data_IF_598035203733
#
_entry.id   IF_598035203733
#
_cell.length_a   1.000
_cell.length_b   1.000
_cell.length_c   1.000
_cell.angle_alpha   90.00
_cell.angle_beta   90.00
_cell.angle_gamma   90.00
#
_symmetry.space_group_name_H-M   'P 1'
#
loop_
_entity.id
_entity.type
_entity.pdbx_description
1 polymer ?
#
# COMPACT_ATOMS: atom_id res chain seq x y z
N UNK A 1 -8.68 0.08 9.24
CA UNK A 1 -8.35 0.63 9.81
C UNK A 1 -7.07 0.17 10.18
N UNK A 2 -6.72 -1.01 10.57
CA UNK A 2 -5.54 -1.26 11.13
C UNK A 2 -4.73 -1.17 10.04
N UNK A 3 -4.90 -2.18 8.89
CA UNK A 3 -4.18 -2.09 7.58
C UNK A 3 -3.70 -0.25 6.82
N UNK A 4 -4.45 0.23 7.07
CA UNK A 4 -3.27 1.78 6.80
C UNK A 4 -2.60 2.18 7.50
N UNK A 5 -2.74 2.05 9.25
CA UNK A 5 -2.15 2.03 9.88
C UNK A 5 -0.52 1.42 10.00
N UNK A 6 -0.78 -0.12 9.82
CA UNK A 6 0.24 -0.90 9.71
C UNK A 6 1.36 -0.35 8.29
N UNK A 7 0.37 0.07 7.39
CA UNK A 7 1.74 0.82 6.35
C UNK A 7 2.23 1.85 6.72
N UNK A 8 1.62 2.77 7.83
CA UNK A 8 2.24 3.63 8.07
C UNK A 8 3.30 3.58 8.96
N UNK A 9 3.09 2.80 9.73
CA UNK A 9 3.89 2.72 10.65
C UNK A 9 5.44 1.83 10.02
N UNK A 10 5.09 1.30 8.92
CA UNK A 10 6.14 0.27 8.61
C UNK A 10 7.06 1.19 7.73
N UNK A 11 6.31 2.36 6.87
CA UNK A 11 7.49 3.27 6.21
C UNK A 11 7.57 4.15 7.32
N UNK A 12 7.48 4.79 8.14
CA UNK A 12 8.16 5.48 9.29
C UNK A 12 9.33 5.02 10.03
N UNK A 13 8.99 3.30 10.53
CA UNK A 13 9.71 2.87 11.04
C UNK A 13 11.42 2.87 9.60
N UNK A 14 10.75 2.80 8.65
CA UNK A 14 11.93 2.88 7.10
C UNK A 14 12.92 3.93 7.58
N UNK A 15 12.52 5.30 7.44
CA UNK A 15 12.35 6.43 7.92
C UNK A 15 13.36 6.72 9.17
N UNK A 16 12.74 6.24 10.40
CA UNK A 16 13.70 6.22 11.28
C UNK A 16 14.36 5.28 11.51
N UNK A 17 15.17 4.27 10.72
CA UNK A 17 16.36 3.50 10.56
C UNK A 17 16.77 4.33 9.73
N UNK A 18 16.83 4.90 9.37
CA UNK A 18 17.62 6.17 7.89
C UNK A 18 18.07 7.08 8.65
N UNK A 19 17.34 7.75 9.18
CA UNK A 19 17.90 8.58 10.25
C UNK A 19 18.93 8.50 10.97
N UNK A 20 19.17 7.42 11.95
CA UNK A 20 19.76 7.04 12.86
C UNK A 20 21.40 6.73 12.52
N UNK A 21 21.55 6.74 11.38
CA UNK A 21 22.74 6.78 10.71
C UNK A 21 23.54 7.74 10.39
N UNK A 22 23.31 8.84 10.34
CA UNK A 22 23.94 9.90 9.82
C UNK A 22 24.78 10.40 9.99
N UNK A 23 25.25 10.43 10.24
CA UNK A 23 26.07 11.53 10.26
C UNK A 23 26.64 11.69 8.94
N UNK A 24 26.68 11.20 8.04
CA UNK A 24 27.31 11.58 6.92
C UNK A 24 27.11 12.27 6.25
N UNK A 25 27.07 12.99 6.12
CA UNK A 25 26.60 14.07 5.18
C UNK A 25 26.35 13.49 3.59
N UNK A 26 26.69 12.39 2.83
CA UNK A 26 26.65 12.11 1.98
C UNK A 26 25.40 11.43 1.80
N UNK A 27 24.46 10.93 2.50
CA UNK A 27 23.20 10.25 3.06
C UNK A 27 22.04 11.30 2.85
N UNK A 28 21.05 11.19 1.77
CA UNK A 28 20.41 12.56 1.33
C UNK A 28 18.92 11.28 1.47
N UNK A 29 18.06 11.92 2.23
CA UNK A 29 16.63 10.78 2.07
C UNK A 29 16.00 11.74 1.57
N UNK A 30 15.19 10.68 0.10
CA UNK A 30 14.69 11.39 -0.72
C UNK A 30 13.25 11.29 -0.23
N UNK A 31 11.81 12.19 -0.91
CA UNK A 31 10.85 12.41 -0.79
C UNK A 31 10.48 11.17 -1.53
N UNK A 32 8.96 10.45 -1.43
CA UNK A 32 8.41 9.20 -1.62
C UNK A 32 6.96 9.74 -1.26
N UNK A 33 5.93 9.03 -2.73
CA UNK A 33 4.45 8.97 -2.04
C UNK A 33 4.28 8.11 -2.48
N UNK A 34 3.39 7.10 -1.29
CA UNK A 34 2.59 5.94 -2.15
C UNK A 34 1.09 6.68 -1.88
N UNK A 35 0.72 6.02 -3.11
CA UNK A 35 -0.76 6.28 -3.64
C UNK A 35 -1.66 5.19 -3.81
N UNK A 36 -2.65 4.54 -2.98
CA UNK A 36 -3.53 3.85 -3.44
C UNK A 36 -4.99 4.46 -3.60
N UNK A 37 -5.33 3.29 -4.29
CA UNK A 37 -6.62 3.32 -5.08
C UNK A 37 -7.45 2.01 -4.96
N UNK A 38 -8.80 1.77 -5.58
CA UNK A 38 -9.44 0.79 -5.62
C UNK A 38 -10.04 0.83 -7.11
N UNK A 39 -10.08 -0.31 -7.73
CA UNK A 39 -11.04 -0.23 -8.81
C UNK A 39 -11.67 -1.82 -8.42
N UNK A 40 -13.15 -1.48 -8.60
CA UNK A 40 -14.06 -2.06 -8.41
C UNK A 40 -14.65 -2.59 -9.99
N UNK A 41 -14.43 -4.11 -10.44
CA UNK A 41 -14.87 -4.29 -11.60
C UNK A 41 -15.89 -4.88 -11.32
N UNK A 42 -16.22 -6.12 -10.11
CA UNK A 42 -17.81 -6.63 -10.09
C UNK A 42 -17.96 -6.12 -8.65
N UNK A 43 -19.13 -6.05 -8.12
CA UNK A 43 -19.48 -5.49 -6.73
C UNK A 43 -19.26 -7.15 -6.11
N UNK A 44 -20.39 -7.85 -7.02
CA UNK A 44 -20.82 -9.20 -6.59
C UNK A 44 -21.47 -9.10 -5.18
N UNK A 45 -21.60 -10.07 -4.33
CA UNK A 45 -22.32 -10.14 -3.01
C UNK A 45 -21.41 -9.45 -1.80
N UNK A 46 -20.29 -8.41 -2.22
CA UNK A 46 -20.39 -7.45 -1.12
C UNK A 46 -20.44 -6.83 -0.51
N UNK A 47 -20.71 -6.78 0.55
CA UNK A 47 -21.59 -5.94 1.49
C UNK A 47 -21.28 -3.98 1.72
N UNK A 48 -22.25 -3.57 1.97
CA UNK A 48 -21.85 -2.50 2.41
C UNK A 48 -20.58 -1.64 3.21
N UNK A 49 -20.27 -3.24 4.30
CA UNK A 49 -19.31 -2.64 5.60
C UNK A 49 -17.97 -3.39 4.62
N UNK A 50 -18.26 -4.76 3.79
CA UNK A 50 -16.64 -4.85 3.17
C UNK A 50 -16.53 -3.18 2.62
N UNK A 51 -17.27 -2.94 1.59
CA UNK A 51 -17.02 -2.02 0.62
C UNK A 51 -16.43 -0.94 1.52
N UNK A 52 -17.27 -0.38 2.71
CA UNK A 52 -16.44 0.91 3.42
C UNK A 52 -14.97 0.11 4.07
N UNK A 53 -14.93 -0.95 4.11
CA UNK A 53 -13.06 -1.22 4.84
C UNK A 53 -12.61 -0.97 3.34
N UNK A 54 -12.84 -0.98 2.32
CA UNK A 54 -11.98 -1.02 1.29
C UNK A 54 -11.85 0.47 1.09
N UNK A 55 -12.78 1.50 1.19
CA UNK A 55 -12.89 2.99 0.56
C UNK A 55 -12.27 3.37 1.86
N UNK A 56 -12.15 3.25 3.31
CA UNK A 56 -11.70 3.95 4.28
C UNK A 56 -10.49 3.54 4.38
N UNK A 57 -9.82 2.24 3.96
CA UNK A 57 -8.54 2.03 4.07
C UNK A 57 -7.55 2.41 2.91
N UNK A 58 -7.97 2.35 1.81
CA UNK A 58 -7.48 2.17 0.40
C UNK A 58 -8.10 3.33 -0.74
N UNK A 59 -9.11 3.73 -0.65
CA UNK A 59 -9.33 4.44 -1.99
C UNK A 59 -8.93 6.08 -1.58
N UNK A 60 -8.23 6.42 -2.48
CA UNK A 60 -8.22 7.66 -2.66
C UNK A 60 -6.54 8.31 -1.52
N UNK A 61 -5.84 7.08 -1.03
CA UNK A 61 -5.35 7.00 -0.22
C UNK A 61 -3.92 7.49 -0.43
N UNK A 62 -2.58 8.32 0.39
CA UNK A 62 -1.65 8.69 0.30
C UNK A 62 -0.79 9.05 1.04
N UNK A 63 0.31 8.18 1.29
CA UNK A 63 1.25 8.46 2.42
C UNK A 63 2.17 8.86 1.71
N UNK A 64 3.18 10.24 2.49
CA UNK A 64 4.27 10.35 1.90
C UNK A 64 5.36 9.77 3.03
N UNK A 65 6.61 10.27 2.82
CA UNK A 65 7.93 9.69 3.28
C UNK A 65 9.27 10.01 2.83
N UNK A 66 10.02 9.46 3.74
CA UNK A 66 11.55 9.81 2.88
C UNK A 66 12.40 8.38 3.17
N UNK A 67 13.17 8.32 2.18
CA UNK A 67 14.26 7.06 2.54
C UNK A 67 15.13 7.43 1.58
N UNK A 68 16.48 6.82 1.95
CA UNK A 68 17.51 6.76 1.74
C UNK A 68 17.62 6.67 0.30
N UNK A 69 16.80 5.56 -0.20
CA UNK A 69 16.99 5.11 -1.51
C UNK A 69 15.93 4.38 -2.22
N UNK A 70 15.69 4.61 -3.29
CA UNK A 70 14.68 3.79 -4.11
C UNK A 70 14.16 1.68 -3.77
N UNK A 71 15.49 1.51 -3.36
CA UNK A 71 15.13 0.07 -2.49
C UNK A 71 15.14 0.30 -1.43
N UNK A 72 14.94 0.98 -0.71
CA UNK A 72 14.02 1.15 0.99
C UNK A 72 12.54 1.32 0.47
N UNK A 73 11.98 2.69 -0.05
CA UNK A 73 10.94 2.68 -0.48
C UNK A 73 10.33 1.64 -0.95
N UNK A 74 11.30 0.68 -1.81
CA UNK A 74 10.28 -0.48 -2.50
C UNK A 74 9.86 -1.01 -1.44
N UNK A 75 11.24 -1.88 -0.82
CA UNK A 75 10.56 -2.35 0.02
C UNK A 75 9.57 -2.08 1.17
N UNK A 76 9.40 -1.19 1.71
CA UNK A 76 8.54 -0.78 2.46
C UNK A 76 7.17 -0.90 1.89
N UNK A 77 6.76 -0.76 0.60
CA UNK A 77 5.83 -0.76 -0.33
C UNK A 77 5.72 -2.22 -0.62
N UNK A 78 6.70 -2.89 0.19
CA UNK A 78 5.99 -4.29 -0.46
C UNK A 78 5.62 -4.95 0.74
N UNK A 79 6.39 -4.30 1.89
CA UNK A 79 5.33 -4.88 2.76
C UNK A 79 4.04 -4.44 3.28
N UNK A 80 4.01 -2.55 2.80
CA UNK A 80 2.60 -2.56 2.82
C UNK A 80 1.39 -3.54 2.13
N UNK A 81 1.70 -3.58 1.19
CA UNK A 81 1.11 -4.50 0.11
C UNK A 81 0.91 -5.70 1.21
N UNK A 82 1.68 -6.77 1.40
CA UNK A 82 1.30 -8.22 2.02
C UNK A 82 0.65 -7.69 3.15
N UNK A 83 0.99 -6.78 4.09
CA UNK A 83 0.01 -6.05 5.39
C UNK A 83 -1.27 -5.88 4.79
N UNK A 84 -1.27 -5.24 3.88
CA UNK A 84 -2.91 -4.78 3.32
C UNK A 84 -3.55 -6.33 2.97
N UNK A 85 -2.58 -7.40 2.21
CA UNK A 85 -3.45 -8.56 1.45
C UNK A 85 -3.73 -9.27 2.60
N UNK A 86 -3.37 -9.47 3.69
CA UNK A 86 -3.42 -9.90 5.20
C UNK A 86 -4.88 -9.69 5.80
N UNK A 87 -4.75 -8.12 5.76
CA UNK A 87 -5.79 -7.47 6.15
C UNK A 87 -7.31 -7.79 5.43
N UNK A 88 -7.01 -8.20 4.04
CA UNK A 88 -8.10 -8.30 2.94
C UNK A 88 -8.76 -9.55 3.59
N UNK A 89 -7.33 -10.62 3.80
CA UNK A 89 -8.09 -11.88 3.58
C UNK A 89 -8.36 -11.95 5.51
N UNK A 90 -7.60 -11.63 6.16
CA UNK A 90 -8.31 -12.29 7.58
C UNK A 90 -9.61 -11.21 7.90
N UNK A 91 -10.22 -10.17 7.45
CA UNK A 91 -11.15 -9.56 7.34
C UNK A 91 -12.64 -10.15 6.32
N UNK A 92 -11.69 -10.79 5.54
CA UNK A 92 -12.84 -11.23 4.37
C UNK A 92 -13.16 -10.57 3.66
N UNK A 93 -12.22 -9.63 3.16
CA UNK A 93 -13.03 -8.64 2.41
C UNK A 93 -13.32 -9.45 0.86
N UNK A 94 -14.16 -10.26 0.98
CA UNK A 94 -14.24 -10.96 -0.73
C UNK A 94 -15.99 -11.66 -0.62
N UNK A 95 -16.34 -11.68 -1.51
CA UNK A 95 -17.96 -12.13 -1.67
C UNK A 95 -18.03 -13.04 -3.03
N UNK A 96 -18.85 -13.84 -3.02
CA UNK A 96 -18.99 -14.49 -4.25
C UNK A 96 -19.57 -13.62 -5.16
N UNK A 97 -19.09 -13.52 -6.78
CA UNK A 97 -19.13 -12.46 -7.70
C UNK A 97 -18.59 -11.39 -7.47
N UNK A 98 -17.45 -11.34 -6.52
CA UNK A 98 -16.68 -10.06 -6.37
C UNK A 98 -15.35 -9.82 -7.66
N UNK A 99 -15.19 -8.97 -7.90
CA UNK A 99 -13.52 -8.96 -8.80
C UNK A 99 -13.27 -7.45 -8.39
N UNK A 100 -11.88 -7.11 -7.48
CA UNK A 100 -11.88 -5.72 -7.63
C UNK A 100 -10.38 -5.82 -7.26
N UNK A 101 -9.86 -4.85 -7.66
CA UNK A 101 -8.10 -4.34 -7.69
C UNK A 101 -7.76 -3.43 -6.65
N UNK A 102 -6.80 -3.53 -5.62
CA UNK A 102 -6.37 -2.03 -5.24
C UNK A 102 -4.69 -2.30 -5.45
N UNK A 103 -4.47 -0.67 -6.12
CA UNK A 103 -2.93 -0.23 -6.82
C UNK A 103 -2.28 0.30 -5.80
N UNK A 104 -1.08 -0.31 -5.46
CA UNK A 104 0.09 0.46 -5.02
C UNK A 104 0.45 1.07 -6.02
N UNK A 105 1.27 2.33 -5.89
CA UNK A 105 1.82 3.34 -6.68
C UNK A 105 2.54 4.39 -6.13
N UNK A 106 3.46 4.12 -6.43
CA UNK A 106 4.93 4.49 -5.42
C UNK A 106 5.41 5.68 -6.50
N UNK A 107 5.65 6.95 -5.96
CA UNK A 107 6.02 8.13 -7.19
C UNK A 107 7.00 8.67 -6.21
N UNK A 108 8.14 9.12 -7.06
CA UNK A 108 9.37 9.91 -6.61
C UNK A 108 9.50 11.80 -6.16
N UNK A 109 10.34 11.90 -5.72
CA UNK A 109 10.06 13.33 -5.71
C UNK A 109 9.99 14.53 -6.58
N UNK A 110 9.55 13.82 -7.71
CA UNK A 110 9.63 14.63 -9.14
C UNK A 110 8.27 14.08 -9.76
N UNK A 111 7.60 13.43 -8.86
CA UNK A 111 6.29 12.68 -9.18
C UNK A 111 6.24 11.78 -10.43
N UNK A 112 6.47 11.28 -10.70
CA UNK A 112 7.14 10.24 -11.41
C UNK A 112 7.09 8.61 -10.93
N UNK A 113 6.03 8.18 -11.32
CA UNK A 113 5.79 6.94 -10.86
C UNK A 113 6.76 5.84 -11.04
N UNK A 114 7.76 5.34 -9.70
CA UNK A 114 8.81 4.53 -10.30
C UNK A 114 8.19 2.78 -9.81
N UNK A 115 7.46 2.94 -9.25
CA UNK A 115 7.22 1.44 -8.82
C UNK A 115 5.41 1.35 -8.90
N UNK A 116 5.29 0.11 -9.19
CA UNK A 116 3.52 -0.23 -8.71
C UNK A 116 3.13 -2.07 -8.46
N UNK A 117 2.77 -2.02 -7.39
CA UNK A 117 2.41 -3.17 -7.23
C UNK A 117 0.88 -3.26 -6.96
N UNK A 118 -0.14 -4.53 -7.10
CA UNK A 118 -1.56 -4.71 -7.36
C UNK A 118 -1.97 -5.63 -6.61
N UNK A 119 -3.26 -5.49 -5.57
CA UNK A 119 -3.75 -6.58 -5.24
C UNK A 119 -5.12 -6.99 -6.04
N UNK A 120 -5.05 -8.31 -6.27
CA UNK A 120 -6.27 -8.58 -7.15
C UNK A 120 -6.85 -9.79 -6.94
N UNK A 121 -8.33 -9.08 -6.40
CA UNK A 121 -9.15 -10.18 -5.76
C UNK A 121 -10.39 -10.48 -6.64
N UNK A 122 -11.00 -11.70 -6.90
CA UNK A 122 -11.77 -12.79 -7.70
C UNK A 122 -12.45 -13.66 -7.08
N UNK A 123 -13.84 -13.17 -6.37
CA UNK A 123 -14.20 -14.32 -5.16
C UNK A 123 -13.14 -14.36 -4.19
N UNK A 124 -13.12 -15.34 -3.59
CA UNK A 124 -11.79 -15.49 -2.90
C UNK A 124 -10.66 -16.24 -3.25
N UNK A 125 -10.67 -15.89 -3.97
CA UNK A 125 -8.91 -15.99 -4.89
C UNK A 125 -8.51 -14.51 -4.75
N UNK A 126 -7.47 -14.33 -4.31
CA UNK A 126 -6.54 -12.85 -3.99
C UNK A 126 -5.11 -12.86 -4.08
N UNK A 127 -4.33 -12.22 -4.93
CA UNK A 127 -2.59 -12.54 -5.03
C UNK A 127 -2.59 -10.97 -5.53
N UNK A 128 -1.12 -10.99 -5.09
CA UNK A 128 -0.05 -10.04 -5.59
C UNK A 128 0.46 -9.91 -6.95
N UNK A 129 0.04 -8.44 -7.68
CA UNK A 129 0.22 -8.56 -8.97
C UNK A 129 1.58 -7.11 -9.06
N UNK A 130 2.44 -7.36 -10.39
CA UNK A 130 3.50 -6.18 -10.67
C UNK A 130 2.76 -5.76 -11.33
#
# INVERSE_FOLDING_TARGET
MAAVALICMIMTSMVFSSCGSDDDNTVVNKDYTLKMSVQMIEQGELTSTQLDYLNRNFKDKEVKNKFISFFDARTATDNGVNEALTGIATNKIYAKGCEYKVYFKLFDASNSQVYQKTIYVIEDNYKIDN
#
